data_IF_279876067489
#
_entry.id   IF_279876067489
#
_cell.length_a   1.000
_cell.length_b   1.000
_cell.length_c   1.000
_cell.angle_alpha   90.00
_cell.angle_beta   90.00
_cell.angle_gamma   90.00
#
_symmetry.space_group_name_H-M   'P 1'
#
loop_
_entity.id
_entity.type
_entity.pdbx_description
1 polymer ?
#
# COMPACT_ATOMS: atom_id res chain seq x y z
N UNK A 1 46.19 -21.66 -57.41
CA UNK A 1 46.92 -21.73 -55.88
C UNK A 1 46.29 -21.86 -54.77
N UNK A 2 46.24 -22.43 -53.86
CA UNK A 2 45.85 -22.67 -52.34
C UNK A 2 44.42 -22.65 -51.79
N UNK A 3 44.44 -23.90 -51.03
CA UNK A 3 42.96 -24.21 -50.11
C UNK A 3 43.17 -23.39 -48.92
N UNK A 4 42.10 -23.35 -48.36
CA UNK A 4 41.69 -22.86 -46.73
C UNK A 4 40.40 -22.84 -46.46
N UNK A 5 39.74 -23.93 -45.96
CA UNK A 5 38.37 -24.16 -45.27
C UNK A 5 38.70 -23.32 -43.51
N UNK A 6 38.51 -22.57 -43.07
CA UNK A 6 37.88 -22.05 -41.44
C UNK A 6 36.81 -22.04 -41.19
N UNK A 7 36.12 -22.53 -40.04
CA UNK A 7 34.65 -22.62 -39.60
C UNK A 7 35.03 -21.96 -38.54
N UNK A 8 34.28 -20.59 -38.18
CA UNK A 8 33.98 -20.16 -37.03
C UNK A 8 32.76 -19.46 -37.07
N UNK A 9 31.92 -20.62 -36.00
CA UNK A 9 31.83 -20.25 -35.01
C UNK A 9 30.60 -19.07 -34.15
N UNK A 10 30.00 -18.52 -34.88
CA UNK A 10 29.17 -17.80 -33.84
C UNK A 10 28.18 -18.07 -33.23
N UNK A 11 28.59 -18.03 -31.77
CA UNK A 11 28.10 -19.03 -30.92
C UNK A 11 26.68 -18.29 -31.01
N UNK A 12 25.65 -18.48 -31.00
CA UNK A 12 23.88 -18.07 -30.10
C UNK A 12 24.38 -18.36 -29.15
N UNK A 13 24.60 -17.23 -28.95
CA UNK A 13 24.78 -16.43 -27.58
C UNK A 13 22.97 -16.23 -27.05
N UNK A 14 22.73 -17.28 -26.70
CA UNK A 14 21.77 -16.37 -25.40
C UNK A 14 21.18 -15.20 -25.49
N UNK A 15 20.29 -14.59 -26.73
CA UNK A 15 19.28 -13.76 -26.60
C UNK A 15 18.99 -14.32 -25.30
N UNK A 16 18.92 -13.38 -23.79
CA UNK A 16 18.07 -13.29 -22.80
C UNK A 16 16.66 -12.81 -23.61
N UNK A 17 16.07 -14.08 -23.72
CA UNK A 17 14.40 -13.83 -22.86
C UNK A 17 14.43 -13.09 -22.06
N UNK A 18 15.06 -11.95 -22.30
CA UNK A 18 13.76 -11.06 -21.56
C UNK A 18 12.21 -10.95 -21.29
N UNK A 19 12.15 -12.02 -20.60
CA UNK A 19 10.30 -12.00 -20.23
C UNK A 19 10.07 -10.65 -19.70
N UNK A 20 9.64 -9.92 -21.25
CA UNK A 20 8.85 -8.86 -20.91
C UNK A 20 7.72 -8.80 -20.06
N UNK A 21 8.39 -9.52 -18.64
CA UNK A 21 6.64 -8.91 -17.67
C UNK A 21 7.62 -7.67 -17.52
N UNK A 22 6.21 -6.81 -17.91
CA UNK A 22 6.10 -5.15 -17.85
C UNK A 22 5.59 -5.58 -16.09
N UNK A 23 6.35 -5.32 -15.03
CA UNK A 23 5.83 -5.40 -13.65
C UNK A 23 4.95 -4.46 -13.23
N UNK A 24 3.36 -5.40 -13.52
CA UNK A 24 2.38 -4.36 -13.26
C UNK A 24 2.05 -3.91 -11.97
N UNK A 25 2.97 -3.24 -11.58
CA UNK A 25 3.50 -2.56 -10.76
C UNK A 25 4.23 -0.73 -11.49
N UNK A 26 3.42 -0.05 -11.82
CA UNK A 26 3.18 1.18 -11.65
C UNK A 26 3.54 1.32 -10.52
N UNK A 27 4.87 2.49 -10.21
CA UNK A 27 4.63 3.01 -8.86
C UNK A 27 3.75 4.29 -8.90
N UNK A 28 3.03 3.87 -7.80
CA UNK A 28 1.49 4.59 -7.36
C UNK A 28 1.94 5.94 -6.73
N UNK A 29 3.16 6.33 -6.23
CA UNK A 29 3.85 7.72 -5.61
C UNK A 29 5.17 7.47 -5.14
N UNK A 30 5.80 8.31 -5.42
CA UNK A 30 7.43 8.73 -4.40
C UNK A 30 7.37 9.26 -3.20
N UNK A 31 7.58 8.88 -2.02
CA UNK A 31 7.83 10.16 -0.87
C UNK A 31 8.85 10.15 -0.46
N UNK A 32 8.97 11.76 0.34
CA UNK A 32 10.61 12.38 1.03
C UNK A 32 11.66 12.32 -0.41
N UNK A 33 11.02 12.88 -1.57
CA UNK A 33 11.60 13.17 -2.96
C UNK A 33 12.23 11.88 -3.49
N UNK A 34 11.05 10.70 -3.73
CA UNK A 34 11.84 9.73 -4.16
C UNK A 34 12.51 8.95 -3.24
N UNK A 35 12.82 9.08 -1.38
CA UNK A 35 13.41 7.97 -0.90
C UNK A 35 12.45 6.48 -0.80
N UNK A 36 11.46 6.84 -0.54
CA UNK A 36 10.32 5.66 -0.49
C UNK A 36 9.64 5.50 -2.05
N UNK A 37 9.40 4.33 -2.60
CA UNK A 37 8.04 3.97 -3.37
C UNK A 37 6.51 3.55 -2.78
N UNK A 38 5.72 4.12 -3.11
CA UNK A 38 4.13 3.11 -2.90
C UNK A 38 4.17 2.67 -4.30
N UNK A 39 4.27 1.00 -4.43
CA UNK A 39 4.14 0.46 -5.24
C UNK A 39 2.80 0.10 -5.42
N UNK A 40 1.68 -0.36 -4.57
CA UNK A 40 0.31 -0.60 -4.92
C UNK A 40 -0.07 -0.06 -3.20
N UNK A 41 -1.63 -0.08 -3.14
CA UNK A 41 -2.70 0.28 -2.11
C UNK A 41 -3.81 -0.34 -2.93
N UNK A 42 -3.85 -1.61 -2.15
CA UNK A 42 -5.51 -2.45 -2.31
C UNK A 42 -6.29 -2.26 -1.13
N UNK A 43 -7.38 -2.07 -1.67
CA UNK A 43 -8.51 -1.73 -0.70
C UNK A 43 -9.40 -3.31 -0.70
N UNK A 44 -9.35 -4.19 0.20
CA UNK A 44 -10.49 -5.49 0.45
C UNK A 44 -11.36 -4.91 1.04
N UNK A 45 -12.31 -5.17 1.32
CA UNK A 45 -13.62 -5.03 2.30
C UNK A 45 -13.42 -6.25 2.57
N UNK A 46 -13.55 -5.94 4.24
CA UNK A 46 -14.37 -7.28 4.95
C UNK A 46 -15.89 -7.42 4.68
N UNK A 47 -15.75 -8.40 3.71
CA UNK A 47 -16.93 -9.03 3.49
C UNK A 47 -17.42 -9.07 4.57
N UNK A 48 -18.55 -9.00 5.79
CA UNK A 48 -19.09 -9.62 6.38
C UNK A 48 -19.44 -11.33 6.99
N UNK A 49 -18.12 -11.03 7.34
CA UNK A 49 -18.14 -13.23 8.12
C UNK A 49 -19.07 -13.36 9.17
N UNK A 50 -19.99 -14.05 9.19
CA UNK A 50 -20.42 -14.22 10.46
C UNK A 50 -19.56 -14.44 11.64
N UNK A 51 -18.48 -14.32 11.83
CA UNK A 51 -17.02 -14.87 12.80
C UNK A 51 -16.79 -13.81 13.18
N UNK A 52 -16.68 -13.37 14.28
CA UNK A 52 -15.62 -12.23 14.58
C UNK A 52 -14.31 -12.61 14.55
N UNK A 53 -13.71 -11.48 13.95
CA UNK A 53 -12.22 -11.38 13.61
C UNK A 53 -11.37 -10.65 14.91
N UNK A 54 -10.98 -11.87 15.48
CA UNK A 54 -9.98 -11.55 16.76
C UNK A 54 -9.06 -10.80 16.33
N UNK A 55 -9.12 -9.59 16.23
CA UNK A 55 -7.66 -8.52 16.66
C UNK A 55 -7.34 -8.96 18.00
N UNK A 56 -5.95 -8.95 17.82
CA UNK A 56 -4.98 -9.10 19.20
C UNK A 56 -4.20 -7.42 19.07
N UNK A 57 -5.36 -6.73 19.82
CA UNK A 57 -4.57 -5.39 19.91
C UNK A 57 -5.43 -4.47 20.19
N UNK A 58 -5.34 -4.04 22.41
CA UNK A 58 -5.92 -3.12 23.07
C UNK A 58 -7.11 -2.42 22.46
N UNK A 59 -8.33 -2.70 22.97
CA UNK A 59 -9.61 -2.18 22.60
C UNK A 59 -10.79 -3.01 22.44
N UNK A 60 -11.13 -3.51 23.73
CA UNK A 60 -11.77 -4.39 23.74
C UNK A 60 -13.58 -3.91 22.99
N UNK A 61 -13.58 -3.73 21.69
CA UNK A 61 -14.54 -3.34 20.61
C UNK A 61 -14.84 -4.80 19.54
N UNK A 62 -15.79 -5.51 19.45
CA UNK A 62 -16.24 -6.36 18.77
C UNK A 62 -16.08 -5.75 17.54
N UNK A 63 -15.49 -6.11 16.37
CA UNK A 63 -15.16 -5.81 15.03
C UNK A 63 -16.48 -6.07 14.61
N UNK A 64 -17.40 -5.06 14.46
CA UNK A 64 -19.14 -5.53 14.08
C UNK A 64 -18.21 -5.93 12.43
N UNK A 65 -18.44 -7.13 11.71
CA UNK A 65 -18.48 -7.80 10.13
C UNK A 65 -19.09 -6.67 9.61
N UNK A 66 -18.90 -5.52 8.81
CA UNK A 66 -19.50 -4.64 8.16
C UNK A 66 -18.67 -3.22 9.22
N UNK A 67 -17.91 -3.31 9.56
CA UNK A 67 -17.35 -1.59 10.44
C UNK A 67 -15.92 -1.40 9.94
N UNK A 68 -15.47 -2.39 9.49
CA UNK A 68 -14.05 -2.37 9.13
C UNK A 68 -13.66 -2.45 7.39
N UNK A 69 -12.58 -1.98 6.86
CA UNK A 69 -11.94 -2.58 5.63
C UNK A 69 -10.45 -3.08 5.57
N UNK A 70 -9.82 -3.06 5.42
CA UNK A 70 -8.52 -3.44 4.92
C UNK A 70 -7.77 -3.25 3.84
N UNK A 71 -6.24 -2.36 3.95
CA UNK A 71 -6.11 -1.92 3.23
C UNK A 71 -4.28 -2.56 3.29
N UNK A 72 -4.04 -2.78 2.30
CA UNK A 72 -2.68 -3.90 1.90
C UNK A 72 -1.83 -2.75 1.14
N UNK A 73 -0.58 -2.05 1.42
CA UNK A 73 0.38 -1.16 1.05
C UNK A 73 1.78 -2.08 0.99
N UNK A 74 1.97 -1.71 -0.27
CA UNK A 74 3.63 -2.60 -0.96
C UNK A 74 4.14 -1.75 -0.92
N UNK A 75 5.41 -1.58 -0.57
CA UNK A 75 6.41 0.01 -0.46
C UNK A 75 7.62 -0.70 -1.13
N UNK A 76 8.31 -0.12 -1.39
CA UNK A 76 9.68 -0.21 -1.94
C UNK A 76 10.82 1.14 -1.52
N UNK A 77 11.67 1.04 -0.55
CA UNK A 77 12.87 1.82 -0.57
C UNK A 77 13.45 2.15 -1.19
N UNK A 78 13.99 2.94 -1.99
CA UNK A 78 14.85 3.37 -3.16
C UNK A 78 15.99 3.97 -2.68
N UNK A 79 16.38 4.72 -1.37
CA UNK A 79 17.65 4.97 -0.83
C UNK A 79 17.26 4.33 0.72
N UNK A 80 19.02 4.52 1.54
CA UNK A 80 18.37 4.36 2.76
C UNK A 80 17.37 5.40 3.50
N UNK A 81 17.04 4.63 4.57
CA UNK A 81 15.73 5.17 5.05
C UNK A 81 16.39 5.77 6.67
N UNK A 82 16.69 7.09 6.81
CA UNK A 82 17.29 7.59 8.13
C UNK A 82 16.23 8.17 9.27
N UNK A 83 14.81 7.52 8.76
CA UNK A 83 13.67 7.56 10.14
C UNK A 83 12.77 6.97 10.01
N UNK A 84 12.31 6.41 11.43
CA UNK A 84 11.05 5.31 11.37
C UNK A 84 10.14 6.39 11.59
N UNK A 85 9.26 6.50 9.84
CA UNK A 85 8.61 7.68 9.78
C UNK A 85 7.08 6.72 10.07
N UNK A 86 5.85 7.25 10.59
CA UNK A 86 4.94 7.31 11.00
C UNK A 86 4.16 7.08 9.60
N UNK A 87 3.08 5.93 9.32
CA UNK A 87 2.06 5.82 8.27
C UNK A 87 1.02 6.41 8.89
N UNK A 88 0.34 7.48 8.35
CA UNK A 88 -1.09 7.45 8.43
C UNK A 88 -2.37 7.45 7.16
N UNK A 89 -3.23 6.29 7.65
CA UNK A 89 -4.41 6.35 6.99
C UNK A 89 -5.93 7.25 7.52
N UNK A 90 -6.33 8.12 6.92
CA UNK A 90 -7.44 8.46 6.86
C UNK A 90 -8.40 8.47 6.09
N UNK A 91 -9.79 7.87 6.71
CA UNK A 91 -10.78 7.87 5.93
C UNK A 91 -12.29 8.70 6.46
N UNK A 92 -12.68 9.58 5.06
CA UNK A 92 -13.12 10.42 4.75
C UNK A 92 -14.20 10.25 4.10
N UNK A 93 -15.61 10.73 4.81
CA UNK A 93 -17.19 10.80 4.23
C UNK A 93 -16.96 11.41 3.19
N UNK A 94 -18.45 11.21 2.14
CA UNK A 94 -18.55 12.45 1.18
C UNK A 94 -18.71 13.55 1.36
N UNK A 95 -18.98 14.38 2.79
CA UNK A 95 -19.33 15.87 3.30
C UNK A 95 -18.10 15.97 3.97
N UNK A 96 -16.47 14.93 3.54
CA UNK A 96 -14.86 15.64 4.19
C UNK A 96 -14.99 15.72 5.33
N UNK A 97 -15.75 14.95 6.28
CA UNK A 97 -15.78 14.26 7.83
C UNK A 97 -14.88 13.43 7.95
N UNK A 98 -13.61 13.57 8.78
CA UNK A 98 -13.12 12.17 9.15
C UNK A 98 -14.06 11.90 9.60
N UNK A 99 -13.96 10.21 9.27
CA UNK A 99 -14.71 9.49 9.89
C UNK A 99 -13.76 8.02 10.16
N UNK A 100 -12.83 7.62 9.57
CA UNK A 100 -11.98 6.42 10.43
C UNK A 100 -10.21 6.90 10.50
N UNK A 101 -9.60 6.33 10.59
CA UNK A 101 -8.25 6.28 11.08
C UNK A 101 -6.90 5.68 11.78
N UNK A 102 -5.92 5.51 10.91
CA UNK A 102 -5.44 4.39 11.56
C UNK A 102 -3.73 5.25 11.28
N UNK A 103 -3.04 5.42 12.78
CA UNK A 103 -1.65 5.96 12.80
C UNK A 103 -0.90 5.18 13.38
N UNK A 104 0.52 4.65 12.55
CA UNK A 104 1.79 3.77 13.64
C UNK A 104 2.78 3.46 12.30
N UNK A 105 3.74 2.63 12.93
CA UNK A 105 4.53 2.20 12.33
C UNK A 105 4.27 1.61 10.64
N UNK A 106 4.75 2.04 10.25
CA UNK A 106 4.17 0.94 8.54
C UNK A 106 4.68 -0.53 9.45
N UNK A 107 3.85 -1.58 8.80
CA UNK A 107 3.87 -2.58 9.02
C UNK A 107 4.55 -4.09 7.85
N UNK A 108 5.14 -4.70 8.33
CA UNK A 108 5.42 -5.86 7.71
C UNK A 108 4.55 -7.50 8.40
N UNK A 109 3.95 -8.25 7.00
CA UNK A 109 3.41 -9.22 7.73
C UNK A 109 2.30 -8.96 9.02
N UNK A 110 1.91 -8.17 9.36
CA UNK A 110 0.98 -7.17 10.24
C UNK A 110 1.82 -7.17 11.69
N UNK A 111 2.92 -7.29 11.40
CA UNK A 111 3.81 -6.35 12.66
C UNK A 111 4.59 -5.03 12.30
N UNK A 112 4.53 -4.42 13.14
CA UNK A 112 5.17 -3.32 13.62
C UNK A 112 6.57 -2.91 12.30
N UNK A 113 6.99 -2.41 11.63
CA UNK A 113 8.42 -2.46 11.19
C UNK A 113 8.67 -1.59 10.91
N UNK A 114 10.04 -1.31 11.95
CA UNK A 114 10.40 0.07 11.46
C UNK A 114 11.22 0.85 11.05
N UNK A 115 11.06 1.92 9.39
CA UNK A 115 11.03 1.87 8.10
C UNK A 115 13.05 2.00 7.95
N UNK A 116 13.67 2.34 9.34
CA UNK A 116 15.00 2.04 8.76
C UNK A 116 15.55 0.82 9.08
N UNK A 117 15.04 -0.51 9.16
CA UNK A 117 15.12 -1.37 9.19
C UNK A 117 15.25 -1.89 7.70
N UNK A 118 14.66 -0.92 6.59
CA UNK A 118 14.58 -1.60 5.34
C UNK A 118 15.63 -1.58 3.87
N UNK A 119 15.92 -2.59 3.22
CA UNK A 119 16.63 -2.79 2.45
C UNK A 119 16.82 -2.20 1.65
N UNK A 120 17.39 -1.36 0.95
CA UNK A 120 17.42 -0.67 -0.61
C UNK A 120 16.78 -1.64 -1.48
N UNK A 121 15.38 -1.39 -2.28
CA UNK A 121 15.23 -2.44 -3.07
C UNK A 121 14.14 -2.96 -3.11
N UNK A 122 14.04 -3.28 -0.90
CA UNK A 122 13.04 -4.20 -0.89
C UNK A 122 11.41 -4.18 -0.89
N UNK A 123 11.09 -5.12 -1.03
CA UNK A 123 9.55 -5.14 -1.15
C UNK A 123 9.18 -5.63 0.21
N UNK A 124 8.33 -4.17 0.87
CA UNK A 124 7.81 -4.39 1.77
C UNK A 124 6.20 -4.33 1.94
N UNK A 125 5.23 -5.40 2.07
CA UNK A 125 4.04 -5.51 2.52
C UNK A 125 3.39 -4.87 3.72
N UNK A 126 2.52 -4.50 4.04
CA UNK A 126 1.95 -4.09 5.09
C UNK A 126 0.17 -3.99 5.05
N UNK A 127 -0.60 -4.72 6.04
CA UNK A 127 -2.44 -4.51 5.94
C UNK A 127 -2.88 -3.54 7.11
N UNK A 128 -3.51 -2.97 6.73
CA UNK A 128 -3.78 -2.04 7.96
C UNK A 128 -5.42 -2.19 7.87
N UNK A 129 -5.85 -2.54 9.32
CA UNK A 129 -7.32 -2.60 9.11
C UNK A 129 -7.61 -1.52 9.84
N UNK A 130 -8.71 -0.57 8.65
CA UNK A 130 -9.14 0.66 9.53
C UNK A 130 -10.98 0.46 9.97
N UNK A 131 -11.14 1.10 11.17
CA UNK A 131 -12.59 0.81 11.76
C UNK A 131 -12.80 2.28 11.70
N UNK A 132 -14.35 2.32 11.69
CA UNK A 132 -14.84 3.87 11.73
C UNK A 132 -14.83 4.05 12.60
N UNK A 133 -15.12 5.53 13.29
CA UNK A 133 -14.88 5.82 14.38
C UNK A 133 -16.59 5.95 14.54
N UNK A 134 -17.33 6.55 15.95
CA UNK A 134 -18.78 6.34 16.25
C UNK A 134 -19.94 4.66 15.77
N UNK A 135 -19.40 4.19 15.22
CA UNK A 135 -19.69 3.08 14.87
C UNK A 135 -20.94 2.99 13.52
N UNK A 136 -19.90 4.40 12.91
CA UNK A 136 -20.80 4.04 11.38
C UNK A 136 -20.42 3.29 10.29
N UNK A 137 -21.09 2.72 9.64
CA UNK A 137 -20.64 1.96 8.43
C UNK A 137 -19.42 2.10 8.19
N UNK A 138 -18.32 1.53 7.37
CA UNK A 138 -17.14 1.65 6.80
C UNK A 138 -17.49 1.81 5.22
N UNK A 139 -18.79 1.62 4.64
CA UNK A 139 -19.01 2.28 3.71
C UNK A 139 -19.20 3.76 3.47
N UNK A 140 -19.34 4.05 4.68
CA UNK A 140 -19.57 5.74 4.44
C UNK A 140 -18.07 6.49 4.14
N UNK A 141 -17.45 6.08 4.21
CA UNK A 141 -16.12 6.54 3.83
C UNK A 141 -15.61 6.11 1.94
N UNK A 142 -15.53 7.18 1.42
CA UNK A 142 -15.60 7.85 0.06
C UNK A 142 -14.08 7.93 -0.49
N UNK A 143 -13.12 8.28 0.31
CA UNK A 143 -12.14 8.50 0.21
C UNK A 143 -10.89 8.45 1.29
N UNK A 144 -9.52 7.85 0.86
CA UNK A 144 -8.72 7.53 1.92
C UNK A 144 -7.47 8.54 1.53
N UNK A 145 -7.12 8.79 2.64
CA UNK A 145 -5.70 9.80 2.83
C UNK A 145 -4.40 9.11 3.00
N UNK A 146 -3.46 8.99 2.48
CA UNK A 146 -2.53 8.10 2.87
C UNK A 146 -1.47 8.96 2.89
N UNK A 147 -0.37 8.69 4.06
CA UNK A 147 1.11 9.05 4.43
C UNK A 147 1.66 9.15 4.79
N UNK A 148 3.17 9.22 5.18
CA UNK A 148 4.46 9.22 5.97
C UNK A 148 4.57 10.50 6.17
N UNK A 149 5.00 10.39 7.76
CA UNK A 149 5.29 11.84 8.93
C UNK A 149 6.34 11.38 9.49
N UNK A 150 7.03 12.09 10.55
CA UNK A 150 8.06 12.09 11.10
C UNK A 150 6.61 12.44 12.47
N UNK A 151 6.94 11.53 13.50
CA UNK A 151 6.18 11.11 14.57
C UNK A 151 6.93 12.43 15.39
N UNK A 152 7.56 12.52 15.96
CA UNK A 152 8.35 13.39 16.69
C UNK A 152 8.30 15.05 16.46
N UNK A 153 8.13 15.45 15.36
CA UNK A 153 7.47 16.42 14.70
C UNK A 153 6.11 17.20 14.08
N UNK A 154 5.75 16.21 13.58
CA UNK A 154 4.50 15.99 12.80
C UNK A 154 4.55 16.51 11.59
N UNK A 155 5.85 16.68 10.77
CA UNK A 155 6.09 16.88 9.54
C UNK A 155 5.86 15.74 8.42
N UNK A 156 5.20 16.16 7.41
CA UNK A 156 4.73 15.25 6.44
C UNK A 156 5.66 14.85 5.62
N UNK A 157 5.66 13.80 4.62
CA UNK A 157 6.47 13.42 3.74
C UNK A 157 6.10 14.26 2.12
N UNK A 158 6.66 14.99 1.56
CA UNK A 158 6.59 15.39 0.23
C UNK A 158 6.00 14.24 -0.78
N UNK A 159 5.02 13.92 -1.58
CA UNK A 159 4.50 13.22 -2.13
C UNK A 159 4.14 13.80 -3.77
N UNK A 160 3.92 13.73 -4.67
CA UNK A 160 3.89 14.02 -6.24
C UNK A 160 3.13 15.76 -5.88
N UNK A 161 3.45 17.07 -4.89
CA UNK A 161 3.00 17.68 -4.88
C UNK A 161 2.16 18.14 -3.92
N UNK A 162 1.92 17.21 -2.96
CA UNK A 162 1.05 17.20 -1.72
C UNK A 162 1.94 16.35 -0.60
N UNK A 163 1.23 15.73 0.51
CA UNK A 163 2.00 15.43 1.45
C UNK A 163 0.91 13.76 1.71
N UNK A 164 -0.08 13.81 0.68
CA UNK A 164 -0.38 12.47 0.71
C UNK A 164 -0.89 11.55 -0.74
N UNK A 165 -1.05 10.49 -0.87
CA UNK A 165 -1.76 10.36 -1.98
C UNK A 165 -3.23 9.83 -1.85
N UNK A 166 -4.34 10.27 -2.41
CA UNK A 166 -5.59 9.99 -2.34
C UNK A 166 -6.06 8.70 -3.05
N UNK A 167 -6.90 8.05 -2.50
CA UNK A 167 -7.35 7.00 -2.67
C UNK A 167 -8.91 6.85 -2.38
N UNK A 168 -9.70 7.38 -4.07
CA UNK A 168 -11.23 7.05 -4.18
C UNK A 168 -11.75 5.98 -3.68
N UNK A 169 -12.44 5.59 -3.15
CA UNK A 169 -13.28 4.33 -2.79
C UNK A 169 -14.71 4.80 -4.16
N UNK A 170 -14.89 4.18 -5.04
CA UNK A 170 -16.09 4.29 -6.17
C UNK A 170 -17.05 3.47 -4.86
N UNK A 171 -18.22 4.33 -5.12
CA UNK A 171 -19.58 4.16 -3.99
C UNK A 171 -19.52 2.89 -5.27
N UNK A 172 -19.73 1.03 -3.86
CA UNK A 172 -20.34 0.11 -4.63
C UNK A 172 -21.22 0.05 -5.22
N UNK A 173 -22.00 0.71 -6.59
CA UNK A 173 -23.21 0.66 -6.78
C UNK A 173 -23.63 -1.01 -6.50
N UNK A 174 -24.58 -0.95 -5.68
CA UNK A 174 -25.41 -1.80 -5.32
C UNK A 174 -25.41 -2.67 -6.76
N UNK A 175 -25.34 -3.70 -6.52
CA UNK A 175 -25.44 -4.61 -7.82
C UNK A 175 -26.86 -4.66 -7.85
N UNK A 176 -27.12 -4.19 -9.15
CA UNK A 176 -28.45 -3.98 -9.80
C UNK A 176 -29.50 -4.91 -9.70
N UNK A 177 -29.98 -4.84 -8.83
CA UNK A 177 -31.35 -6.10 -8.80
C UNK A 177 -31.80 -5.70 -9.79
N UNK A 178 -31.83 -6.30 -10.78
CA UNK A 178 -32.52 -6.38 -12.40
C UNK A 178 -33.51 -7.59 -11.84
N UNK A 179 -34.79 -7.01 -12.07
CA UNK A 179 -35.83 -7.89 -11.58
C UNK A 179 -36.54 -9.11 -12.07
#
# INVERSE_FOLDING_TARGET
AIVALVVLGSYNYLAPRTTQIEPDLAVAAGFGDGKVSLLRADITPLTPSSSPLRGEGRGEGEILAGNALTLTVVWQPLQPLDFDYNLFIHGFDGEGNRIAQWDGQPQRDGEADPMTTWSVGEIVSGDYVLTTEDDRPISDVATLWLGLYNWQTGERLPVNGDDKVILSLLPTSAAETSP
#
